data_IF_445862388127
#
_entry.id   IF_445862388127
#
_cell.length_a   1.000
_cell.length_b   1.000
_cell.length_c   1.000
_cell.angle_alpha   90.00
_cell.angle_beta   90.00
_cell.angle_gamma   90.00
#
_symmetry.space_group_name_H-M   'P 1'
#
loop_
_entity.id
_entity.type
_entity.pdbx_description
1 polymer ?
#
# COMPACT_ATOMS: atom_id res chain seq x y z
N UNK A 1 -9.89 21.42 -14.96
CA UNK A 1 -8.41 20.75 -14.43
C UNK A 1 -9.26 20.40 -13.57
N UNK A 2 -9.94 20.69 -12.51
CA UNK A 2 -10.37 20.21 -11.07
C UNK A 2 -11.01 18.51 -11.14
N UNK A 3 -11.39 18.34 -12.73
CA UNK A 3 -12.13 17.05 -12.47
C UNK A 3 -11.13 16.08 -12.93
N UNK A 4 -10.33 16.54 -13.12
CA UNK A 4 -8.89 15.13 -13.51
C UNK A 4 -8.23 14.90 -12.18
N UNK A 5 -7.99 15.84 -11.21
CA UNK A 5 -7.44 15.79 -9.64
C UNK A 5 -8.75 14.64 -8.77
N UNK A 6 -9.65 15.32 -9.29
CA UNK A 6 -10.93 14.66 -8.28
C UNK A 6 -11.33 13.42 -8.82
N UNK A 7 -10.72 12.93 -10.21
CA UNK A 7 -10.82 11.68 -10.75
C UNK A 7 -9.63 10.44 -9.96
N UNK A 8 -8.68 11.35 -10.22
CA UNK A 8 -7.82 11.09 -9.60
C UNK A 8 -7.38 10.41 -8.22
N UNK A 9 -7.70 10.78 -7.46
CA UNK A 9 -8.24 10.81 -5.55
C UNK A 9 -9.32 9.95 -5.99
N UNK A 10 -9.90 9.87 -6.67
CA UNK A 10 -11.10 8.80 -6.22
C UNK A 10 -10.97 7.26 -6.72
N UNK A 11 -10.17 7.54 -8.28
CA UNK A 11 -9.31 5.87 -8.75
C UNK A 11 -8.66 5.86 -7.78
N UNK A 12 -7.92 6.41 -7.15
CA UNK A 12 -6.78 5.94 -6.17
C UNK A 12 -7.22 4.95 -4.85
N UNK A 13 -8.19 5.75 -4.57
CA UNK A 13 -8.42 5.81 -2.85
C UNK A 13 -9.37 5.15 -2.62
N UNK A 14 -10.67 5.95 -3.61
CA UNK A 14 -12.13 5.45 -3.16
C UNK A 14 -12.66 4.22 -3.69
N UNK A 15 -11.83 3.73 -5.12
CA UNK A 15 -12.27 2.50 -5.65
C UNK A 15 -11.27 1.92 -6.34
N UNK A 16 -10.09 1.99 -4.87
CA UNK A 16 -9.54 1.15 -5.69
C UNK A 16 -9.74 0.27 -4.44
N UNK A 17 -10.39 -1.11 -4.72
CA UNK A 17 -10.61 -1.63 -3.67
C UNK A 17 -9.08 -2.71 -3.25
N UNK A 18 -8.10 -2.90 -3.87
CA UNK A 18 -7.48 -4.04 -3.35
C UNK A 18 -6.84 -3.23 -2.02
N UNK A 19 -6.73 -2.10 -1.95
CA UNK A 19 -6.35 -1.12 -0.88
C UNK A 19 -7.18 -0.91 0.64
N UNK A 20 -8.52 -0.95 -0.22
CA UNK A 20 -9.54 -0.85 1.15
C UNK A 20 -10.16 -2.09 1.74
N UNK A 21 -10.11 -2.94 0.78
CA UNK A 21 -10.43 -4.23 1.24
C UNK A 21 -9.24 -5.09 1.22
N UNK A 22 -8.51 -5.67 1.01
CA UNK A 22 -7.25 -6.58 0.76
C UNK A 22 -6.15 -6.31 1.81
N UNK A 23 -5.94 -5.46 1.93
CA UNK A 23 -4.77 -5.09 2.83
C UNK A 23 -5.37 -4.56 4.18
N UNK A 24 -6.37 -4.41 4.59
CA UNK A 24 -7.06 -3.92 6.06
C UNK A 24 -8.31 -4.77 6.62
N UNK A 25 -8.53 -5.71 6.20
CA UNK A 25 -10.26 -6.63 6.36
C UNK A 25 -10.02 -7.01 8.03
N UNK A 26 -8.98 -7.70 8.08
CA UNK A 26 -8.95 -8.25 9.81
C UNK A 26 -8.76 -6.56 10.90
N UNK A 27 -8.01 -6.23 10.55
CA UNK A 27 -7.37 -5.08 11.33
C UNK A 27 -8.30 -3.88 11.37
N UNK A 28 -9.14 -3.71 10.21
CA UNK A 28 -9.97 -2.52 10.05
C UNK A 28 -11.47 -3.54 10.86
N UNK A 29 -12.07 -4.47 10.99
CA UNK A 29 -12.90 -5.28 11.57
C UNK A 29 -12.89 -5.23 13.36
N UNK A 30 -11.29 -5.39 13.71
CA UNK A 30 -11.11 -4.97 15.20
C UNK A 30 -11.08 -3.72 15.48
N UNK A 31 -10.81 -2.84 14.83
CA UNK A 31 -10.58 -1.37 15.25
C UNK A 31 -11.76 -0.54 14.89
N UNK A 32 -12.73 -0.80 14.16
CA UNK A 32 -13.71 0.32 13.38
C UNK A 32 -14.60 1.02 14.46
N UNK A 33 -14.46 0.75 15.87
CA UNK A 33 -15.44 1.05 16.76
C UNK A 33 -14.86 2.26 17.21
N UNK A 34 -13.32 2.51 17.37
CA UNK A 34 -12.80 3.39 18.04
C UNK A 34 -11.91 4.24 16.77
N UNK A 35 -12.28 5.80 16.90
CA UNK A 35 -11.85 6.53 15.57
C UNK A 35 -10.11 6.44 16.27
N UNK A 36 -9.96 7.28 17.60
CA UNK A 36 -8.34 7.33 17.87
C UNK A 36 -7.11 6.02 17.42
N UNK A 37 -7.74 4.78 17.76
CA UNK A 37 -7.21 3.77 17.56
C UNK A 37 -7.08 3.38 16.01
N UNK A 38 -8.09 3.50 15.17
CA UNK A 38 -8.31 3.52 13.77
C UNK A 38 -7.37 4.75 13.19
N UNK A 39 -6.96 5.80 13.58
CA UNK A 39 -6.28 6.95 13.21
C UNK A 39 -4.71 6.47 13.58
N UNK A 40 -3.99 5.79 14.59
CA UNK A 40 -3.00 5.27 14.99
C UNK A 40 -2.93 3.97 14.11
N UNK A 41 -3.57 2.98 13.81
CA UNK A 41 -3.81 1.95 12.90
C UNK A 41 -3.00 2.50 11.55
N UNK A 42 -3.69 3.21 11.00
CA UNK A 42 -3.96 4.16 9.83
C UNK A 42 -2.50 4.59 9.40
N UNK A 43 -1.85 5.39 10.13
CA UNK A 43 -0.72 5.54 10.43
C UNK A 43 0.23 4.74 10.30
N UNK A 44 0.13 3.71 10.90
CA UNK A 44 1.45 2.78 11.16
C UNK A 44 1.11 1.67 9.67
N UNK A 45 -0.05 1.20 8.92
CA UNK A 45 -0.20 1.31 7.88
C UNK A 45 0.65 1.89 6.95
N UNK A 46 0.11 3.58 6.81
CA UNK A 46 1.00 4.10 5.04
C UNK A 46 2.92 3.79 5.83
N UNK A 47 3.02 4.22 7.00
CA UNK A 47 4.89 3.96 7.13
C UNK A 47 5.18 2.55 6.97
N UNK A 48 4.61 1.24 7.21
CA UNK A 48 5.07 0.17 6.57
C UNK A 48 4.89 0.23 5.05
N UNK A 49 3.99 0.63 4.45
CA UNK A 49 3.79 0.10 3.46
C UNK A 49 5.10 1.14 2.36
N UNK A 50 5.08 2.35 3.04
CA UNK A 50 6.25 3.37 2.18
C UNK A 50 7.16 2.81 2.24
N UNK A 51 7.73 1.96 3.04
CA UNK A 51 8.79 1.43 3.03
C UNK A 51 9.03 -0.24 2.54
N UNK A 52 8.18 -0.87 2.37
CA UNK A 52 7.83 -1.79 2.34
C UNK A 52 8.33 -2.16 0.45
N UNK A 53 6.93 -1.12 -0.01
CA UNK A 53 6.83 -1.23 -1.69
C UNK A 53 8.35 -1.14 -2.12
N UNK A 54 8.90 -0.14 -2.14
CA UNK A 54 10.62 0.06 -2.88
C UNK A 54 11.81 -0.89 -1.89
N UNK A 55 11.16 -1.10 -0.91
CA UNK A 55 12.08 -2.38 -0.48
C UNK A 55 11.87 -3.49 -1.48
N UNK A 56 10.64 -4.43 -1.32
CA UNK A 56 10.16 -5.03 -2.02
C UNK A 56 10.52 -5.12 -3.66
N UNK A 57 10.46 -3.85 -4.12
CA UNK A 57 10.58 -3.50 -5.74
C UNK A 57 11.91 -3.69 -5.92
N UNK A 58 13.38 -3.46 -4.97
CA UNK A 58 14.70 -3.26 -5.19
C UNK A 58 14.76 -5.07 -4.79
N UNK A 59 14.48 -5.85 -4.02
CA UNK A 59 14.85 -7.02 -3.76
C UNK A 59 14.40 -7.73 -5.41
N UNK A 60 12.96 -7.10 -6.26
CA UNK A 60 12.55 -8.01 -6.96
C UNK A 60 13.48 -7.73 -8.14
N UNK A 61 13.85 -6.53 -7.98
CA UNK A 61 14.51 -6.67 -9.76
C UNK A 61 16.24 -6.70 -9.48
N UNK A 62 16.56 -7.18 -8.25
CA UNK A 62 17.98 -7.37 -8.13
C UNK A 62 18.00 -8.80 -7.52
N UNK A 63 16.97 -9.74 -7.03
CA UNK A 63 17.05 -10.98 -6.51
C UNK A 63 16.50 -11.80 -7.60
N UNK A 64 15.00 -11.66 -8.03
CA UNK A 64 14.13 -12.58 -8.29
C UNK A 64 13.44 -12.60 -10.04
N UNK A 65 13.65 -11.29 -10.63
CA UNK A 65 13.61 -11.12 -11.81
C UNK A 65 14.32 -11.93 -12.89
N UNK A 66 14.17 -12.15 -14.06
CA UNK A 66 14.90 -13.10 -14.63
C UNK A 66 15.94 -12.87 -15.29
N UNK A 67 17.00 -13.12 -15.23
CA UNK A 67 18.70 -12.42 -15.23
C UNK A 67 18.90 -11.63 -14.44
N UNK A 68 18.43 -11.23 -12.91
CA UNK A 68 18.50 -10.07 -12.08
C UNK A 68 19.99 -10.52 -11.28
N UNK A 69 20.23 -12.06 -10.98
CA UNK A 69 21.46 -12.65 -10.46
C UNK A 69 23.00 -12.82 -11.29
N UNK A 70 22.56 -11.96 -12.51
CA UNK A 70 23.76 -11.53 -13.59
C UNK A 70 24.81 -10.75 -13.16
N UNK A 71 24.28 -10.30 -12.25
CA UNK A 71 25.86 -9.48 -11.17
C UNK A 71 26.26 -9.84 -9.88
N UNK A 72 25.94 -11.22 -9.76
CA UNK A 72 26.57 -12.36 -8.71
C UNK A 72 27.00 -13.15 -9.33
N UNK A 73 26.96 -13.87 -10.91
CA UNK A 73 28.05 -14.20 -11.60
C UNK A 73 26.82 -14.89 -13.04
#
# INVERSE_FOLDING_TARGET
MMDLVNLFIKAVFVENLALTFFLGMCTFLAVSKKIGTALGLGIAVIVVQSLTIPINNLIYQFLIKDRALAWAG
#
